data_IF_015410830906
#
_entry.id   IF_015410830906
#
_cell.length_a   1.000
_cell.length_b   1.000
_cell.length_c   1.000
_cell.angle_alpha   90.00
_cell.angle_beta   90.00
_cell.angle_gamma   90.00
#
_symmetry.space_group_name_H-M   'P 1'
#
loop_
_entity.id
_entity.type
_entity.pdbx_description
1 polymer ?
#
# COMPACT_ATOMS: atom_id res chain seq x y z
N UNK A 1 -6.87 -13.25 -2.81
CA UNK A 1 -7.17 -11.54 -2.19
C UNK A 1 -8.42 -11.15 -2.70
N UNK A 2 -9.12 -10.95 -1.52
CA UNK A 2 -10.02 -10.35 -1.43
C UNK A 2 -9.82 -8.74 -1.51
N UNK A 3 -10.30 -7.94 -2.75
CA UNK A 3 -10.14 -6.10 -2.96
C UNK A 3 -10.59 -5.82 -1.56
N UNK A 4 -11.97 -6.02 -0.73
CA UNK A 4 -12.34 -5.56 0.65
C UNK A 4 -11.03 -5.55 1.51
N UNK A 5 -10.51 -6.86 1.96
CA UNK A 5 -9.48 -7.06 2.52
C UNK A 5 -7.91 -5.64 2.68
N UNK A 6 -8.04 -5.55 1.40
CA UNK A 6 -6.29 -4.69 1.21
C UNK A 6 -7.59 -3.31 1.59
N UNK A 7 -8.81 -2.96 1.11
CA UNK A 7 -9.33 -1.30 1.04
C UNK A 7 -9.67 -1.21 2.80
N UNK A 8 -9.60 -2.39 3.40
CA UNK A 8 -9.96 -2.48 4.82
C UNK A 8 -8.46 -2.10 5.88
N UNK A 9 -7.10 -2.73 5.32
CA UNK A 9 -6.35 -2.82 5.74
C UNK A 9 -5.51 -0.86 5.38
N UNK A 10 -6.00 -0.67 4.28
CA UNK A 10 -5.64 0.90 3.73
C UNK A 10 -6.14 1.66 4.60
N UNK A 11 -7.19 1.78 4.71
CA UNK A 11 -8.42 2.58 5.64
C UNK A 11 -7.96 2.61 7.19
N UNK A 12 -7.50 1.21 7.68
CA UNK A 12 -7.38 1.04 9.11
C UNK A 12 -5.53 1.84 9.08
N UNK A 13 -4.49 2.03 7.97
CA UNK A 13 -3.33 2.52 8.12
C UNK A 13 -3.96 4.17 7.81
N UNK A 14 -4.82 5.15 7.14
CA UNK A 14 -5.04 6.21 6.91
C UNK A 14 -5.73 6.50 8.50
N UNK A 15 -6.56 6.21 8.88
CA UNK A 15 -7.27 6.46 10.44
C UNK A 15 -5.82 6.73 11.11
N UNK A 16 -5.57 5.64 11.26
CA UNK A 16 -3.99 5.36 12.41
C UNK A 16 -2.92 6.60 12.52
N UNK A 17 -2.88 6.86 11.14
CA UNK A 17 -1.86 7.79 10.74
C UNK A 17 -2.59 9.28 10.73
N UNK A 18 -3.95 9.80 10.62
CA UNK A 18 -5.09 10.67 9.99
C UNK A 18 -3.93 11.27 8.44
N UNK A 19 -4.10 9.92 7.63
CA UNK A 19 -3.65 10.42 6.26
C UNK A 19 -4.97 10.58 5.17
N UNK A 20 -4.44 11.38 4.07
CA UNK A 20 -4.89 11.14 2.78
C UNK A 20 -5.77 9.43 2.47
N UNK A 21 -6.53 9.37 1.89
CA UNK A 21 -6.72 7.98 1.68
C UNK A 21 -5.03 7.62 0.45
N UNK A 22 -5.84 6.38 1.00
CA UNK A 22 -3.99 5.30 0.36
C UNK A 22 -4.90 4.42 -1.10
N UNK A 23 -4.27 4.93 -2.37
CA UNK A 23 -4.95 4.21 -3.56
C UNK A 23 -4.03 3.00 -3.63
N UNK A 24 -4.53 1.80 -4.37
CA UNK A 24 -4.41 0.77 -4.39
C UNK A 24 -3.74 1.03 -6.01
N UNK A 25 -2.68 1.31 -6.92
CA UNK A 25 -1.94 1.33 -7.81
C UNK A 25 -1.37 0.21 -8.77
N UNK A 26 -1.53 -0.26 -9.69
CA UNK A 26 -1.34 -1.12 -10.89
C UNK A 26 -0.70 -0.61 -11.81
N UNK A 27 0.78 -1.14 -12.19
CA UNK A 27 1.42 -0.77 -13.56
C UNK A 27 0.98 -1.75 -14.42
N UNK A 28 0.45 -2.75 -14.18
CA UNK A 28 -0.49 -4.25 -15.16
C UNK A 28 0.79 -5.12 -15.17
N UNK A 29 1.69 -4.87 -13.47
CA UNK A 29 2.65 -5.84 -13.63
C UNK A 29 2.54 -6.31 -12.23
N UNK A 30 2.56 -5.16 -11.10
CA UNK A 30 2.88 -4.99 -10.05
C UNK A 30 1.58 -4.46 -9.24
N UNK A 31 0.99 -4.78 -8.11
CA UNK A 31 0.24 -4.09 -7.30
C UNK A 31 1.34 -2.84 -6.19
N UNK A 32 0.92 -1.99 -5.80
CA UNK A 32 1.34 -1.33 -5.56
C UNK A 32 0.36 0.09 -4.32
N UNK A 33 0.68 0.48 -2.99
CA UNK A 33 0.10 1.08 -2.16
C UNK A 33 0.34 2.70 -2.45
N UNK A 34 0.31 3.81 -2.52
CA UNK A 34 0.58 4.48 -2.98
C UNK A 34 -0.10 5.78 -2.11
N UNK A 35 1.00 6.31 -1.41
CA UNK A 35 0.62 6.95 -0.21
C UNK A 35 0.93 8.37 -0.23
N UNK A 36 -0.10 9.17 0.31
CA UNK A 36 0.13 10.85 -0.08
C UNK A 36 0.18 11.11 1.62
N UNK A 37 0.99 11.96 2.15
CA UNK A 37 1.41 12.23 3.43
C UNK A 37 0.43 13.41 3.53
N UNK A 38 0.66 14.07 4.84
CA UNK A 38 -0.46 15.25 5.25
C UNK A 38 0.49 16.73 4.50
N UNK A 39 1.82 16.28 4.57
CA UNK A 39 2.60 17.55 4.02
C UNK A 39 2.56 17.67 2.48
N UNK A 40 1.74 16.60 1.71
CA UNK A 40 1.47 16.76 0.47
C UNK A 40 2.97 16.14 -0.47
N UNK A 41 3.74 15.27 0.47
CA UNK A 41 4.86 14.13 -0.09
C UNK A 41 3.92 13.22 -0.57
N UNK A 42 4.55 12.22 -1.04
CA UNK A 42 3.78 10.99 -2.29
C UNK A 42 4.55 9.96 -2.48
N UNK A 43 4.75 9.23 -2.16
CA UNK A 43 5.53 7.75 -2.65
C UNK A 43 4.33 6.29 -2.85
N UNK A 44 5.05 5.75 -3.32
CA UNK A 44 4.19 4.57 -3.77
C UNK A 44 5.17 3.16 -3.33
N UNK A 45 4.74 2.18 -2.07
CA UNK A 45 5.42 0.96 -1.83
C UNK A 45 4.52 -0.11 -2.50
N UNK A 46 6.04 -0.98 -3.10
CA UNK A 46 5.38 -2.20 -3.75
C UNK A 46 6.33 -3.35 -2.90
N UNK A 47 6.00 -4.50 -3.77
CA UNK A 47 6.90 -5.54 -3.51
C UNK A 47 8.13 -5.73 -3.16
N UNK A 48 8.39 -4.63 -4.38
CA UNK A 48 10.09 -4.83 -4.83
C UNK A 48 10.64 -3.54 -3.76
N UNK A 49 9.88 -2.69 -2.95
CA UNK A 49 10.65 -1.63 -2.24
C UNK A 49 11.15 -2.19 -1.27
N UNK A 50 12.54 -1.77 -1.48
CA UNK A 50 13.27 -2.07 -0.17
C UNK A 50 13.06 -2.08 1.35
N UNK A 51 14.00 -2.09 2.11
CA UNK A 51 13.65 -1.50 3.56
C UNK A 51 14.17 -0.45 4.25
N UNK A 52 15.45 0.16 3.33
CA UNK A 52 15.48 1.55 2.98
C UNK A 52 14.44 2.17 2.74
N UNK A 53 13.78 2.08 1.70
CA UNK A 53 12.29 2.94 1.15
C UNK A 53 11.11 3.09 2.41
N UNK A 54 11.23 1.84 2.87
CA UNK A 54 9.97 1.34 3.86
C UNK A 54 10.38 2.29 4.78
N UNK A 55 11.70 2.48 5.70
CA UNK A 55 12.53 3.36 6.73
C UNK A 55 11.82 4.77 6.54
N UNK A 56 12.50 5.31 5.37
CA UNK A 56 12.34 6.50 4.79
C UNK A 56 10.26 6.94 5.18
N UNK A 57 9.89 6.08 3.89
CA UNK A 57 8.17 6.15 4.05
C UNK A 57 7.75 6.49 4.95
N UNK A 58 8.32 5.33 6.32
CA UNK A 58 7.60 5.71 7.16
C UNK A 58 8.18 7.31 8.33
N UNK A 59 9.00 7.38 7.76
CA UNK A 59 9.65 8.55 9.06
C UNK A 59 8.74 10.12 8.02
N UNK A 60 8.13 10.00 7.15
CA UNK A 60 7.35 10.79 6.39
C UNK A 60 6.03 10.70 6.63
N UNK A 61 5.20 9.44 6.88
CA UNK A 61 4.16 9.12 7.68
C UNK A 61 4.17 9.97 8.74
N UNK A 62 5.34 9.48 9.66
CA UNK A 62 4.78 9.56 11.52
C UNK A 62 6.23 9.23 11.91
N UNK A 63 6.91 10.69 12.15
CA UNK A 63 8.31 11.30 12.37
C UNK A 63 8.66 10.11 13.79
N UNK A 64 7.22 10.43 14.76
CA UNK A 64 7.31 10.36 15.88
C UNK A 64 7.17 8.84 16.01
N UNK A 65 6.75 8.27 15.24
CA UNK A 65 6.33 6.85 15.57
C UNK A 65 6.69 5.81 13.96
N UNK A 66 8.36 6.62 13.62
CA UNK A 66 8.51 5.76 12.61
C UNK A 66 8.78 3.95 12.44
N UNK A 67 9.24 3.62 13.46
CA UNK A 67 9.21 2.42 13.76
C UNK A 67 7.89 1.63 14.07
N UNK A 68 6.88 1.97 14.35
CA UNK A 68 5.28 1.46 14.19
C UNK A 68 4.98 1.43 12.52
N UNK A 69 4.86 2.67 12.17
CA UNK A 69 5.28 2.74 10.84
C UNK A 69 5.86 1.69 9.71
N UNK A 70 7.17 1.80 9.92
CA UNK A 70 7.75 0.71 9.31
C UNK A 70 7.07 -0.53 9.45
N UNK A 71 6.41 -1.30 10.76
CA UNK A 71 5.71 -2.47 10.32
C UNK A 71 4.73 -2.05 9.46
N UNK A 72 3.63 -1.22 9.89
CA UNK A 72 2.51 -1.23 9.30
C UNK A 72 2.94 -1.08 7.97
N UNK A 73 3.39 -0.55 6.59
CA UNK A 73 4.02 -0.25 5.92
C UNK A 73 4.27 -1.54 5.35
N UNK A 74 5.25 -2.47 6.10
CA UNK A 74 5.59 -3.97 5.68
C UNK A 74 4.38 -4.54 5.80
N UNK A 75 3.49 -4.49 6.45
CA UNK A 75 2.17 -5.39 6.11
C UNK A 75 1.57 -5.09 4.84
N UNK A 76 1.42 -3.57 4.34
CA UNK A 76 0.60 -2.82 3.49
C UNK A 76 1.53 -3.82 2.51
N UNK A 77 2.87 -3.52 1.88
CA UNK A 77 3.84 -4.35 1.17
C UNK A 77 3.58 -5.90 1.00
N UNK A 78 3.28 -6.63 2.19
CA UNK A 78 3.13 -7.73 1.71
C UNK A 78 1.29 -7.86 1.51
N UNK A 79 0.71 -7.14 1.42
CA UNK A 79 -0.82 -7.41 0.72
C UNK A 79 -0.48 -7.17 -0.51
N UNK A 80 0.33 -6.35 -0.91
CA UNK A 80 0.63 -5.41 -2.51
C UNK A 80 1.50 -6.68 -3.14
N UNK A 81 2.51 -7.66 -2.67
CA UNK A 81 2.60 -8.63 -2.91
C UNK A 81 2.53 -10.15 -3.29
N UNK A 82 0.98 -10.31 -2.89
CA UNK A 82 0.40 -11.25 -3.47
C UNK A 82 0.09 -11.19 -4.92
N UNK A 83 0.27 -12.11 -5.90
CA UNK A 83 -0.26 -11.99 -6.67
C UNK A 83 -1.81 -12.03 -6.95
N UNK A 84 -2.30 -11.25 -8.01
CA UNK A 84 -3.69 -11.14 -8.28
C UNK A 84 -4.52 -12.49 -8.71
N UNK A 85 -4.72 -12.84 -7.50
CA UNK A 85 -5.12 -14.69 -7.75
C UNK A 85 -5.83 -14.94 -9.86
N UNK A 86 -5.30 -15.08 -10.47
CA UNK A 86 -5.40 -15.15 -11.67
C UNK A 86 -7.24 -15.49 -12.25
N UNK A 87 -8.01 -14.19 -11.78
CA UNK A 87 -9.45 -14.28 -12.90
C UNK A 87 -9.22 -14.50 -14.13
N UNK A 88 -9.63 -15.58 -14.03
CA UNK A 88 -9.69 -16.01 -15.77
C UNK A 88 -10.63 -15.01 -16.03
N UNK A 89 -10.25 -13.65 -17.30
CA UNK A 89 -11.05 -12.95 -17.78
C UNK A 89 -12.15 -13.51 -18.27
N UNK A 90 -13.76 -13.15 -17.99
CA UNK A 90 -15.08 -13.54 -18.43
C UNK A 90 -14.76 -13.69 -19.58
N UNK A 91 -15.38 -15.07 -19.86
CA UNK A 91 -15.63 -15.69 -21.58
C UNK A 91 -16.93 -14.68 -21.74
N UNK A 92 -16.76 -13.52 -22.14
CA UNK A 92 -17.82 -12.97 -22.73
C UNK A 92 -17.51 -11.55 -23.73
N UNK A 93 -17.11 -12.22 -25.10
CA UNK A 93 -17.55 -11.87 -26.24
C UNK A 93 -18.28 -12.94 -26.95
N UNK A 94 -19.22 -12.61 -26.71
CA UNK A 94 -20.27 -13.77 -27.79
C UNK A 94 -20.67 -12.65 -28.70
#
# INVERSE_FOLDING_TARGET
MNKTEIDEAFHRFEKKYDLPPVFQMSDGKILGAFIITKNGESFMITFESSDEDILEAASLVSPEKAGEAASDIRALKALCSTPVPNVPAPDTLQ
#
